data_IF_105603336215
#
_entry.id   IF_105603336215
#
_cell.length_a   1.000
_cell.length_b   1.000
_cell.length_c   1.000
_cell.angle_alpha   90.00
_cell.angle_beta   90.00
_cell.angle_gamma   90.00
#
_symmetry.space_group_name_H-M   'P 1'
#
loop_
_entity.id
_entity.type
_entity.pdbx_description
1 polymer ?
#
# COMPACT_ATOMS: atom_id res chain seq x y z
N UNK A 1 62.37 -2.73 18.17
CA UNK A 1 60.77 -2.77 19.07
C UNK A 1 60.23 -3.63 18.23
N UNK A 2 60.09 -4.90 19.16
CA UNK A 2 59.39 -6.57 18.61
C UNK A 2 57.91 -6.13 18.60
N UNK A 3 57.37 -5.70 17.35
CA UNK A 3 55.93 -6.18 17.01
C UNK A 3 55.33 -7.58 17.40
N UNK A 4 54.66 -7.47 19.07
CA UNK A 4 53.80 -8.76 19.69
C UNK A 4 53.27 -9.51 18.81
N UNK A 5 53.50 -10.86 17.41
CA UNK A 5 52.16 -11.20 16.15
C UNK A 5 50.73 -11.98 17.93
N UNK A 6 49.65 -11.21 17.24
CA UNK A 6 48.14 -11.32 18.22
C UNK A 6 48.20 -13.20 17.46
N UNK A 7 48.01 -13.70 19.03
CA UNK A 7 47.63 -15.25 17.86
C UNK A 7 46.50 -15.10 16.92
N UNK A 8 46.29 -15.72 16.05
CA UNK A 8 45.05 -16.29 15.25
C UNK A 8 44.43 -16.71 15.85
N UNK A 9 43.44 -16.15 15.73
CA UNK A 9 41.75 -16.67 16.27
C UNK A 9 41.73 -18.21 16.03
N UNK A 10 41.22 -18.84 17.11
CA UNK A 10 40.68 -20.23 16.56
C UNK A 10 39.10 -20.34 15.63
N UNK A 11 39.35 -21.25 14.86
CA UNK A 11 37.84 -21.38 13.97
C UNK A 11 36.82 -21.72 14.66
N UNK A 12 35.62 -20.51 15.18
CA UNK A 12 34.38 -20.99 15.72
C UNK A 12 33.91 -22.46 15.43
N UNK A 13 33.88 -23.68 16.72
CA UNK A 13 33.15 -24.75 16.15
C UNK A 13 31.73 -24.28 15.25
N UNK A 14 31.39 -25.64 14.42
CA UNK A 14 30.60 -25.51 13.65
C UNK A 14 29.19 -25.05 14.24
N UNK A 15 28.15 -24.32 14.02
CA UNK A 15 27.37 -24.29 15.14
C UNK A 15 26.15 -25.29 14.88
N UNK A 16 25.70 -26.21 15.83
CA UNK A 16 24.88 -27.14 15.77
C UNK A 16 23.77 -27.19 14.70
N UNK A 17 23.70 -27.89 13.75
CA UNK A 17 22.32 -27.45 13.26
C UNK A 17 21.06 -27.84 14.11
N UNK A 18 20.37 -26.80 13.50
CA UNK A 18 18.88 -26.99 14.29
C UNK A 18 18.12 -27.59 13.98
N UNK A 19 17.55 -28.71 14.86
CA UNK A 19 16.52 -29.83 14.25
C UNK A 19 15.72 -28.60 13.19
N UNK A 20 14.66 -29.88 12.10
CA UNK A 20 14.02 -29.11 11.12
C UNK A 20 12.80 -28.49 12.62
N UNK A 21 12.26 -27.29 12.06
CA UNK A 21 11.03 -26.87 12.89
C UNK A 21 9.86 -27.40 12.04
N UNK A 22 9.24 -27.82 12.88
CA UNK A 22 8.15 -28.85 12.49
C UNK A 22 7.12 -27.55 11.66
N UNK A 23 6.11 -28.18 11.12
CA UNK A 23 5.20 -27.38 10.11
C UNK A 23 3.96 -26.43 11.24
N UNK A 24 4.04 -25.48 11.00
CA UNK A 24 3.19 -24.34 11.58
C UNK A 24 2.14 -24.59 10.97
N UNK A 25 1.00 -25.08 12.11
CA UNK A 25 -0.57 -25.23 11.39
C UNK A 25 -1.13 -24.66 11.23
N UNK A 26 -2.12 -24.72 10.08
CA UNK A 26 -2.48 -23.35 9.36
C UNK A 26 -3.39 -22.57 10.36
N UNK A 27 -3.36 -21.58 10.71
CA UNK A 27 -4.06 -20.36 11.44
C UNK A 27 -5.14 -19.52 10.99
N UNK A 28 -6.30 -19.68 11.46
CA UNK A 28 -7.49 -18.95 10.88
C UNK A 28 -7.16 -17.55 10.64
N UNK A 29 -7.50 -16.93 9.80
CA UNK A 29 -7.67 -15.20 9.64
C UNK A 29 -8.09 -14.96 10.71
N UNK A 30 -7.93 -13.79 11.71
CA UNK A 30 -9.05 -13.85 12.50
C UNK A 30 -9.67 -12.32 12.42
N UNK A 31 -11.03 -12.59 12.39
CA UNK A 31 -12.09 -11.64 12.98
C UNK A 31 -11.96 -10.54 12.67
N UNK A 32 -10.88 -9.81 13.18
CA UNK A 32 -10.09 -8.49 13.22
C UNK A 32 -9.75 -8.10 11.90
N UNK A 33 -9.34 -8.81 11.26
CA UNK A 33 -8.78 -8.77 9.43
C UNK A 33 -10.30 -8.36 8.41
N UNK A 34 -11.00 -8.69 8.57
CA UNK A 34 -12.26 -8.75 8.07
C UNK A 34 -12.94 -7.27 8.42
N UNK A 35 -12.93 -7.15 9.87
CA UNK A 35 -13.57 -6.25 10.57
C UNK A 35 -12.68 -4.88 10.11
N UNK A 36 -11.15 -4.85 10.03
CA UNK A 36 -10.41 -3.17 9.62
C UNK A 36 -10.84 -3.07 7.97
N UNK A 37 -10.88 -4.78 7.27
CA UNK A 37 -10.97 -4.35 5.89
C UNK A 37 -12.44 -3.28 5.34
N UNK A 38 -13.35 -4.23 6.24
CA UNK A 38 -14.74 -2.99 5.75
C UNK A 38 -14.62 -2.02 6.28
N UNK A 39 -14.15 -1.89 7.72
CA UNK A 39 -13.48 0.02 7.78
C UNK A 39 -13.06 0.85 6.73
N UNK A 40 -12.04 0.30 6.33
CA UNK A 40 -11.40 0.57 5.09
C UNK A 40 -12.10 1.01 4.07
N UNK A 41 -12.96 0.20 4.09
CA UNK A 41 -14.05 0.16 2.62
C UNK A 41 -15.25 1.37 2.71
N UNK A 42 -15.43 1.73 4.03
CA UNK A 42 -16.68 2.69 3.74
C UNK A 42 -16.49 3.77 3.33
N UNK A 43 -15.26 4.59 3.62
CA UNK A 43 -14.95 5.35 2.87
C UNK A 43 -15.28 5.69 1.35
N UNK A 44 -14.46 4.64 0.77
CA UNK A 44 -14.21 4.82 -0.84
C UNK A 44 -15.88 4.15 -0.98
N UNK A 45 -16.64 3.38 -0.58
CA UNK A 45 -17.59 2.83 -1.36
C UNK A 45 -19.16 4.22 -0.70
N UNK A 46 -18.72 5.11 -0.04
CA UNK A 46 -19.71 6.44 0.06
C UNK A 46 -18.97 7.16 -0.58
N UNK A 47 -17.92 7.22 -1.26
CA UNK A 47 -17.35 8.53 -2.34
C UNK A 47 -17.63 7.69 -3.57
N UNK A 48 -17.73 6.59 -4.23
CA UNK A 48 -18.60 6.01 -4.72
C UNK A 48 -19.92 5.86 -5.43
N UNK A 49 -20.65 5.84 -3.51
CA UNK A 49 -22.25 5.72 -3.87
C UNK A 49 -22.77 6.95 -4.36
N UNK A 50 -21.77 8.10 -3.81
CA UNK A 50 -22.43 9.69 -4.20
C UNK A 50 -21.99 9.95 -5.97
N UNK A 51 -21.34 9.00 -6.87
CA UNK A 51 -21.26 9.27 -8.06
C UNK A 51 -22.07 8.81 -8.83
N UNK A 52 -23.42 7.75 -7.74
CA UNK A 52 -24.26 6.92 -8.34
C UNK A 52 -25.28 7.50 -9.81
N UNK A 53 -25.20 8.62 -9.86
CA UNK A 53 -25.87 9.46 -10.94
C UNK A 53 -25.43 10.00 -12.26
N UNK A 54 -23.82 9.85 -12.39
CA UNK A 54 -23.16 10.10 -12.86
C UNK A 54 -22.38 8.68 -14.03
N UNK A 55 -22.33 7.70 -13.14
CA UNK A 55 -21.45 6.35 -13.39
C UNK A 55 -22.08 5.37 -12.82
N UNK A 56 -21.98 3.83 -13.65
CA UNK A 56 -23.04 2.73 -13.42
C UNK A 56 -21.98 2.21 -12.17
N UNK A 57 -22.75 2.11 -10.74
CA UNK A 57 -21.82 1.60 -9.58
C UNK A 57 -21.53 0.02 -10.10
N UNK A 58 -22.23 -0.78 -10.88
CA UNK A 58 -22.27 -1.72 -11.27
C UNK A 58 -20.43 -2.20 -11.24
N UNK A 59 -20.34 -1.62 -12.90
CA UNK A 59 -18.99 -1.44 -13.42
C UNK A 59 -18.04 -1.09 -12.65
N UNK A 60 -18.20 0.06 -11.55
CA UNK A 60 -17.40 0.05 -10.57
C UNK A 60 -17.10 -0.50 -9.83
N UNK A 61 -17.55 -1.32 -9.12
CA UNK A 61 -17.75 -2.55 -8.41
C UNK A 61 -16.89 -3.64 -8.66
N UNK A 62 -17.58 -4.14 -10.64
CA UNK A 62 -17.05 -4.81 -10.86
C UNK A 62 -15.48 -5.15 -11.25
N UNK A 63 -15.19 -4.08 -11.74
CA UNK A 63 -13.81 -3.71 -12.14
C UNK A 63 -13.08 -4.40 -10.51
N UNK A 64 -13.20 -3.21 -9.43
CA UNK A 64 -12.76 -3.37 -8.23
C UNK A 64 -12.67 -4.34 -7.55
N UNK A 65 -13.73 -5.28 -7.41
CA UNK A 65 -13.55 -6.81 -7.48
C UNK A 65 -12.88 -7.67 -8.37
N UNK A 66 -12.75 -7.69 -9.72
CA UNK A 66 -11.97 -8.01 -10.56
C UNK A 66 -10.36 -8.03 -10.07
N UNK A 67 -9.85 -6.58 -9.87
CA UNK A 67 -8.60 -6.18 -9.48
C UNK A 67 -8.48 -6.73 -8.07
N UNK A 68 -8.98 -7.09 -7.28
CA UNK A 68 -8.64 -7.30 -6.19
C UNK A 68 -8.23 -8.89 -6.61
N UNK A 69 -9.21 -9.51 -6.80
CA UNK A 69 -8.86 -10.91 -7.21
C UNK A 69 -7.78 -11.22 -7.69
N UNK A 70 -7.47 -10.55 -8.91
CA UNK A 70 -6.09 -10.57 -9.53
C UNK A 70 -5.28 -10.31 -9.05
N UNK A 71 -4.90 -9.09 -7.91
CA UNK A 71 -4.02 -9.01 -6.98
C UNK A 71 -3.93 -10.24 -6.35
N UNK A 72 -4.97 -10.48 -5.31
CA UNK A 72 -4.92 -12.02 -4.31
C UNK A 72 -3.91 -12.84 -5.19
N UNK A 73 -4.61 -13.49 -6.57
CA UNK A 73 -3.56 -14.04 -7.08
C UNK A 73 -2.30 -14.15 -7.58
N UNK A 74 -1.51 -12.62 -7.86
CA UNK A 74 -0.43 -12.15 -7.99
C UNK A 74 0.14 -12.35 -6.94
N UNK A 75 -0.16 -12.04 -5.11
CA UNK A 75 0.39 -12.29 -4.28
C UNK A 75 0.30 -13.97 -3.88
N UNK A 76 -0.77 -15.25 -3.99
CA UNK A 76 -0.62 -16.55 -4.07
C UNK A 76 0.72 -16.88 -4.44
N UNK A 77 0.33 -16.40 -5.72
CA UNK A 77 1.65 -16.97 -7.19
C UNK A 77 3.14 -16.13 -6.67
N UNK A 78 3.16 -15.39 -6.23
CA UNK A 78 4.71 -14.43 -6.06
C UNK A 78 4.97 -15.61 -4.46
N UNK A 79 4.03 -16.19 -3.35
CA UNK A 79 4.34 -16.97 -2.78
C UNK A 79 4.88 -18.00 -2.58
N UNK A 80 4.03 -18.88 -4.02
CA UNK A 80 5.13 -19.88 -4.66
C UNK A 80 5.76 -19.98 -5.13
N UNK A 81 6.11 -19.24 -5.67
CA UNK A 81 7.60 -18.82 -6.31
C UNK A 81 8.51 -18.88 -5.42
N UNK A 82 8.52 -17.58 -4.40
CA UNK A 82 9.12 -17.93 -3.01
C UNK A 82 9.44 -18.92 -2.67
N UNK A 83 8.71 -20.19 -2.68
CA UNK A 83 8.95 -21.48 -1.94
C UNK A 83 9.67 -22.24 -2.87
N UNK A 84 9.48 -21.97 -4.31
CA UNK A 84 10.07 -22.81 -5.13
C UNK A 84 11.05 -22.61 -5.91
N UNK A 85 12.21 -21.22 -5.11
CA UNK A 85 13.04 -20.61 -5.83
C UNK A 85 13.03 -20.10 -7.15
N UNK A 86 12.01 -19.71 -7.72
CA UNK A 86 11.75 -19.65 -9.23
C UNK A 86 11.48 -18.11 -9.46
N UNK A 87 11.58 -17.60 -10.36
CA UNK A 87 11.50 -15.81 -10.69
C UNK A 87 10.09 -15.52 -9.52
N UNK A 88 10.55 -14.39 -9.14
CA UNK A 88 9.60 -13.46 -8.37
C UNK A 88 9.01 -12.22 -9.01
N UNK A 89 7.68 -12.55 -8.34
CA UNK A 89 6.89 -11.30 -8.67
C UNK A 89 7.89 -9.40 -8.68
N UNK A 90 8.17 -8.33 -9.16
CA UNK A 90 8.45 -7.82 -9.12
C UNK A 90 7.52 -7.00 -7.95
N UNK A 91 8.14 -6.16 -6.74
CA UNK A 91 7.36 -5.92 -5.59
C UNK A 91 6.75 -4.63 -6.77
N UNK A 92 7.13 -3.74 -7.60
CA UNK A 92 6.96 -2.31 -8.55
C UNK A 92 5.37 -3.07 -8.77
N UNK A 93 5.33 -4.64 -9.91
CA UNK A 93 4.01 -5.02 -9.92
C UNK A 93 3.01 -4.95 -9.05
N UNK A 94 3.42 -5.62 -7.65
CA UNK A 94 2.32 -5.83 -6.62
C UNK A 94 1.44 -4.69 -6.43
N UNK A 95 2.36 -3.30 -6.23
CA UNK A 95 1.71 -2.27 -5.63
C UNK A 95 1.62 -1.48 -7.32
N UNK A 96 1.67 -1.68 -8.16
CA UNK A 96 0.98 -1.25 -9.30
C UNK A 96 -0.70 -1.41 -9.39
N UNK A 97 -0.82 -2.85 -9.21
CA UNK A 97 -2.09 -3.59 -9.00
C UNK A 97 -2.85 -3.03 -7.68
N UNK A 98 -2.38 -2.94 -6.54
CA UNK A 98 -2.88 -1.76 -5.51
C UNK A 98 -3.61 -0.87 -5.67
N UNK A 99 -2.57 0.28 -6.43
CA UNK A 99 -2.99 1.56 -6.75
C UNK A 99 -3.74 1.54 -7.94
N UNK A 100 -4.35 0.24 -8.62
CA UNK A 100 -5.29 0.71 -9.84
C UNK A 100 -6.44 0.12 -9.26
N UNK A 101 -6.65 -0.31 -7.49
CA UNK A 101 -8.13 -0.20 -7.25
C UNK A 101 -7.68 -2.00 -5.88
N UNK A 102 -6.36 -2.69 -6.55
CA UNK A 102 -6.57 -4.34 -5.78
C UNK A 102 -6.08 -4.53 -4.49
N UNK A 103 -5.87 -2.86 -3.70
CA UNK A 103 -5.58 -2.72 -1.90
C UNK A 103 -6.26 -3.51 -1.09
N UNK A 104 -7.55 -4.26 -1.66
CA UNK A 104 -8.47 -4.45 -0.69
C UNK A 104 -7.91 -6.35 -0.81
N UNK A 105 -7.69 -6.34 -2.21
CA UNK A 105 -7.69 -7.99 -1.89
C UNK A 105 -5.48 -8.21 -1.99
N UNK A 106 -4.90 -7.26 -1.61
CA UNK A 106 -3.71 -6.67 -0.97
C UNK A 106 -3.55 -6.96 0.33
N UNK A 107 -4.21 -5.99 0.78
CA UNK A 107 -4.75 -6.35 2.28
C UNK A 107 -5.00 -7.69 2.69
N UNK A 108 -5.79 -8.47 2.16
CA UNK A 108 -6.64 -9.50 3.04
C UNK A 108 -5.06 -10.61 2.19
N UNK A 109 -4.96 -10.84 0.77
CA UNK A 109 -3.48 -11.00 0.69
C UNK A 109 -2.63 -11.43 1.73
N UNK A 110 -2.10 -10.86 1.93
CA UNK A 110 -0.95 -9.98 2.72
C UNK A 110 -1.09 -11.49 4.37
N UNK A 111 -2.38 -10.98 4.79
CA UNK A 111 -2.57 -11.85 6.47
C UNK A 111 -3.27 -13.33 5.61
N UNK A 112 -3.45 -13.25 5.39
CA UNK A 112 -3.81 -14.76 4.53
C UNK A 112 -2.59 -15.71 4.28
N UNK A 113 -1.95 -15.17 3.69
CA UNK A 113 -0.63 -15.94 2.53
C UNK A 113 0.70 -15.42 4.02
N UNK A 114 0.64 -14.72 4.67
CA UNK A 114 1.84 -13.99 5.86
C UNK A 114 3.19 -13.66 4.72
N UNK A 115 2.71 -12.98 3.31
CA UNK A 115 3.74 -12.54 3.23
C UNK A 115 4.06 -11.53 2.42
N UNK A 116 5.08 -11.26 2.31
CA UNK A 116 5.37 -9.22 2.39
C UNK A 116 4.61 -8.03 3.71
N UNK A 117 4.57 -9.22 4.80
CA UNK A 117 3.81 -8.29 6.43
C UNK A 117 5.15 -7.90 7.13
N UNK A 118 6.42 -8.80 7.00
CA UNK A 118 7.51 -8.17 7.46
C UNK A 118 8.41 -7.18 7.06
N UNK A 119 8.39 -6.94 5.27
CA UNK A 119 9.30 -5.76 4.76
C UNK A 119 8.61 -4.86 5.17
N UNK A 120 9.26 -3.96 5.85
CA UNK A 120 8.71 -1.93 5.85
C UNK A 120 8.85 -1.50 5.07
N UNK A 121 9.76 -1.64 3.87
CA UNK A 121 9.23 -0.76 3.10
C UNK A 121 8.35 -1.15 2.21
N UNK A 122 8.04 -2.40 1.98
CA UNK A 122 6.43 -2.50 1.42
C UNK A 122 5.82 -2.15 2.10
N UNK A 123 5.12 -2.03 3.51
CA UNK A 123 3.83 -1.76 4.52
C UNK A 123 4.17 -0.45 4.53
N UNK A 124 5.45 0.30 4.00
CA UNK A 124 5.26 1.76 3.53
C UNK A 124 4.48 2.56 2.62
N UNK A 125 5.01 1.70 1.55
CA UNK A 125 4.28 1.63 -0.03
C UNK A 125 2.73 1.68 0.14
N UNK A 126 2.52 0.29 0.79
CA UNK A 126 0.94 -0.14 0.70
C UNK A 126 0.42 0.73 1.27
N UNK A 127 0.65 1.31 2.57
CA UNK A 127 0.03 1.65 3.47
C UNK A 127 -0.33 3.38 2.87
N UNK A 128 0.61 3.90 2.36
CA UNK A 128 0.77 5.09 1.55
C UNK A 128 -0.37 4.84 0.49
N UNK A 129 -0.17 3.68 -0.52
CA UNK A 129 -1.17 3.80 -1.49
C UNK A 129 -2.88 3.51 -1.20
N UNK A 130 -3.48 2.90 0.27
CA UNK A 130 -4.36 2.86 1.26
C UNK A 130 -4.93 4.30 1.73
N UNK A 131 -3.70 5.19 2.34
CA UNK A 131 -4.05 6.45 2.57
C UNK A 131 -4.58 7.68 1.55
N UNK A 132 -3.76 7.31 -0.03
CA UNK A 132 -4.46 8.35 -0.53
C UNK A 132 -5.95 7.71 -1.26
N UNK A 133 -6.11 6.32 -1.07
CA UNK A 133 -7.70 6.08 -1.49
C UNK A 133 -8.37 6.62 -0.24
N UNK A 134 -7.97 6.75 0.75
CA UNK A 134 -9.06 7.54 1.82
C UNK A 134 -9.13 8.41 1.97
N UNK A 135 -8.03 9.24 1.81
CA UNK A 135 -8.17 10.83 1.30
C UNK A 135 -8.66 11.38 0.02
N UNK A 136 -8.88 10.58 -1.14
CA UNK A 136 -9.60 11.16 -2.11
C UNK A 136 -10.72 10.59 -2.05
N UNK A 137 -11.07 9.71 -1.14
CA UNK A 137 -12.90 9.44 -0.59
C UNK A 137 -13.34 10.47 0.22
N UNK A 138 -12.38 10.34 1.18
CA UNK A 138 -12.52 11.73 1.56
C UNK A 138 -12.84 13.14 1.12
N UNK A 139 -11.93 13.61 0.80
CA UNK A 139 -11.90 14.74 -0.21
C UNK A 139 -12.72 14.98 -1.15
N UNK A 140 -13.54 13.73 -2.27
CA UNK A 140 -14.58 13.86 -2.32
C UNK A 140 -15.84 13.92 -2.30
N UNK A 141 -15.79 13.82 -1.05
CA UNK A 141 -17.44 13.69 0.26
C UNK A 141 -17.39 15.11 0.06
N UNK A 142 -15.90 16.19 0.47
CA UNK A 142 -16.16 17.16 0.72
C UNK A 142 -16.25 18.19 -0.45
N UNK A 143 -16.40 17.59 -2.10
CA UNK A 143 -16.47 18.28 -2.73
C UNK A 143 -15.42 18.58 -3.40
N UNK A 144 -14.16 17.64 -3.24
CA UNK A 144 -12.87 18.78 -3.58
C UNK A 144 -12.22 19.29 -3.17
N UNK A 145 -12.54 20.16 -1.91
CA UNK A 145 -12.26 21.04 -1.10
C UNK A 145 -10.72 21.09 -1.27
N UNK A 146 -10.43 19.79 -0.98
CA UNK A 146 -9.32 19.89 -0.40
C UNK A 146 -8.11 20.44 -1.77
N UNK A 147 -8.57 19.55 -2.52
CA UNK A 147 -7.70 19.29 -3.97
C UNK A 147 -7.97 20.82 -4.26
N UNK A 148 -8.64 21.55 -4.28
CA UNK A 148 -9.01 22.56 -5.37
C UNK A 148 -8.41 23.61 -4.44
N UNK A 149 -8.23 23.72 -3.34
CA UNK A 149 -6.86 24.80 -2.30
C UNK A 149 -6.01 24.49 -2.63
N UNK A 150 -5.42 23.23 -3.11
CA UNK A 150 -3.87 22.69 -3.11
C UNK A 150 -3.71 23.56 -4.62
N UNK A 151 -4.65 23.08 -5.33
CA UNK A 151 -4.45 23.45 -6.70
C UNK A 151 -4.38 24.95 -6.85
N UNK A 152 -4.87 25.77 -6.41
CA UNK A 152 -5.13 26.85 -6.20
C UNK A 152 -3.77 27.76 -5.89
N UNK A 153 -3.23 27.13 -4.76
CA UNK A 153 -1.80 27.48 -4.24
C UNK A 153 -1.06 27.28 -4.74
N UNK A 154 -1.02 26.16 -5.83
CA UNK A 154 0.26 25.57 -6.77
C UNK A 154 -0.08 26.54 -8.23
N UNK A 155 -1.31 26.97 -8.19
CA UNK A 155 -1.71 28.08 -9.95
C UNK A 155 -0.80 29.27 -10.00
N UNK A 156 0.06 29.30 -10.83
CA UNK A 156 0.57 30.72 -11.05
C UNK A 156 0.04 32.33 -10.71
N UNK A 157 -1.18 31.79 -10.55
CA UNK A 157 -2.05 33.07 -10.59
C UNK A 157 -2.76 33.14 -8.78
N UNK A 158 -2.32 32.40 -8.37
CA UNK A 158 -2.43 32.55 -7.25
C UNK A 158 -1.33 33.29 -6.13
N UNK A 159 -0.56 33.24 -7.06
CA UNK A 159 0.57 34.13 -6.77
C UNK A 159 0.41 35.76 -6.89
N UNK A 160 -0.25 36.25 -7.81
CA UNK A 160 -0.52 37.56 -8.04
C UNK A 160 -1.32 38.63 -7.42
N UNK A 161 -2.89 38.06 -6.64
CA UNK A 161 -3.37 39.31 -5.95
C UNK A 161 -2.59 40.45 -4.90
N UNK A 162 -1.21 40.17 -4.37
CA UNK A 162 -0.62 41.24 -3.62
C UNK A 162 -0.41 42.12 -5.06
N UNK A 163 0.57 41.74 -5.34
CA UNK A 163 1.03 42.99 -6.50
C UNK A 163 0.05 43.86 -6.95
N UNK A 164 -0.75 43.11 -7.52
CA UNK A 164 -1.89 43.61 -8.10
C UNK A 164 -2.60 44.71 -7.63
N UNK A 165 -2.83 44.31 -5.91
CA UNK A 165 -3.36 45.17 -5.27
C UNK A 165 -2.45 46.33 -4.54
N UNK A 166 -1.13 46.35 -4.73
CA UNK A 166 -0.38 47.14 -4.29
C UNK A 166 -0.38 48.37 -5.24
N UNK A 167 -0.52 48.03 -6.86
CA UNK A 167 -0.13 48.80 -7.91
C UNK A 167 -1.41 50.00 -8.03
N UNK A 168 -2.36 49.25 -7.44
CA UNK A 168 -4.11 50.19 -7.57
C UNK A 168 -4.11 51.11 -6.33
N UNK A 169 -3.28 51.22 -5.12
CA UNK A 169 -2.97 52.17 -4.16
C UNK A 169 -1.99 53.04 -4.39
N UNK A 170 -1.24 52.81 -5.25
CA UNK A 170 -0.58 54.26 -5.54
C UNK A 170 -0.62 55.01 -6.73
N UNK A 171 -1.86 54.92 -7.46
CA UNK A 171 -2.24 55.68 -7.93
C UNK A 171 -3.60 57.06 -7.82
#
# INVERSE_FOLDING_TARGET
>A
VSKAIRPRSQPKPPRPERPPRAPRPPRAVPLSVFLILLGLLVLPALAVHRLRDSTDLRVIAGFAVAVSLFTMFLYWRDKQNAKNDTWRTPEATLHFFEAIGGWPGAFFAQRVFRHKNAKRSYQIVFWFIVGMYQFTAFDSLQNFRYTRQLFALLSPEGVRPAEASAKRQSR
#
